data_IF_451022041766
#
_entry.id   IF_451022041766
#
_cell.length_a   1.000
_cell.length_b   1.000
_cell.length_c   1.000
_cell.angle_alpha   90.00
_cell.angle_beta   90.00
_cell.angle_gamma   90.00
#
_symmetry.space_group_name_H-M   'P 1'
#
loop_
_entity.id
_entity.type
_entity.pdbx_description
1 polymer ?
#
# COMPACT_ATOMS: atom_id res chain seq x y z
N UNK A 1 -9.19 -18.76 -53.36
CA UNK A 1 -8.35 -18.50 -52.24
C UNK A 1 -7.78 -17.01 -52.39
N UNK A 2 -7.96 -16.27 -51.41
CA UNK A 2 -7.10 -14.82 -50.91
C UNK A 2 -7.41 -14.83 -49.33
N UNK A 3 -6.19 -15.06 -48.46
CA UNK A 3 -6.17 -15.02 -47.38
C UNK A 3 -6.58 -14.17 -46.65
N UNK A 4 -7.14 -14.42 -45.68
CA UNK A 4 -8.15 -13.61 -43.91
C UNK A 4 -6.75 -12.67 -43.84
N UNK A 5 -7.03 -11.16 -43.91
CA UNK A 5 -6.27 -10.38 -42.73
C UNK A 5 -7.06 -10.30 -41.48
N UNK A 6 -6.20 -10.86 -40.59
CA UNK A 6 -5.72 -11.12 -39.24
C UNK A 6 -6.14 -10.08 -38.82
N UNK A 7 -6.99 -8.90 -38.18
CA UNK A 7 -6.16 -7.89 -37.63
C UNK A 7 -5.79 -8.39 -36.07
N UNK A 8 -4.53 -7.16 -35.88
CA UNK A 8 -3.93 -7.44 -34.47
C UNK A 8 -4.80 -7.06 -34.07
N UNK A 9 -5.49 -7.91 -32.27
CA UNK A 9 -6.12 -7.35 -31.27
C UNK A 9 -5.13 -6.33 -30.90
N UNK A 10 -6.23 -5.51 -30.95
CA UNK A 10 -5.27 -3.94 -29.86
C UNK A 10 -5.76 -4.46 -28.53
N UNK A 11 -4.47 -4.75 -27.98
CA UNK A 11 -4.25 -4.65 -26.87
C UNK A 11 -4.46 -3.74 -26.03
N UNK A 12 -5.52 -3.19 -25.47
CA UNK A 12 -6.18 -2.23 -24.51
C UNK A 12 -5.03 -1.88 -23.78
N UNK A 13 -4.83 -0.79 -24.01
CA UNK A 13 -3.68 0.32 -22.98
C UNK A 13 -4.34 0.72 -22.36
N UNK A 14 -4.03 -0.47 -20.99
CA UNK A 14 -4.53 0.13 -19.46
C UNK A 14 -4.67 1.26 -19.22
N UNK A 15 -5.35 2.10 -19.51
CA UNK A 15 -5.14 3.57 -18.89
C UNK A 15 -5.03 3.86 -17.24
N UNK A 16 -3.53 4.46 -17.35
CA UNK A 16 -3.64 4.70 -15.96
C UNK A 16 -3.20 3.95 -14.83
N UNK A 17 -2.19 2.84 -14.76
CA UNK A 17 -2.11 2.23 -13.52
C UNK A 17 -0.95 2.73 -13.34
N UNK A 18 -1.10 3.76 -11.74
CA UNK A 18 -0.41 4.32 -11.08
C UNK A 18 0.91 3.57 -10.85
N UNK A 19 1.81 3.97 -11.24
CA UNK A 19 3.62 3.14 -11.10
C UNK A 19 3.41 2.43 -9.24
N UNK A 20 3.89 1.56 -8.94
CA UNK A 20 4.56 0.98 -7.87
C UNK A 20 5.50 1.39 -7.55
N UNK A 21 5.36 2.40 -6.20
CA UNK A 21 6.96 2.68 -5.83
C UNK A 21 7.03 1.97 -4.61
N UNK A 22 8.14 1.31 -4.59
CA UNK A 22 8.52 -0.37 -3.88
C UNK A 22 10.22 0.57 -3.40
N UNK A 23 10.00 0.03 -2.18
CA UNK A 23 11.77 -0.17 -1.49
C UNK A 23 12.47 -1.20 -2.48
N UNK A 24 13.67 -1.17 -2.04
CA UNK A 24 14.26 -1.87 -2.36
C UNK A 24 14.53 -3.72 -2.34
N UNK A 25 13.34 -3.93 -0.64
CA UNK A 25 12.97 -5.06 -0.34
C UNK A 25 11.93 -5.43 -0.96
N UNK A 26 11.25 -4.74 -0.89
CA UNK A 26 10.07 -5.10 -1.74
C UNK A 26 9.86 -5.33 -2.82
N UNK A 27 10.44 -4.52 -3.96
CA UNK A 27 10.83 -4.87 -5.05
C UNK A 27 11.56 -6.22 -5.58
N UNK A 28 12.54 -7.03 -4.59
CA UNK A 28 12.96 -8.45 -4.37
C UNK A 28 11.34 -9.29 -4.17
N UNK A 29 10.93 -8.92 -3.25
CA UNK A 29 9.65 -9.69 -2.94
C UNK A 29 8.33 -9.70 -4.21
N UNK A 30 8.82 -8.81 -4.77
CA UNK A 30 7.57 -8.48 -6.03
C UNK A 30 7.96 -8.87 -7.35
N UNK A 31 9.59 -9.13 -7.25
CA UNK A 31 10.07 -9.63 -8.55
C UNK A 31 10.33 -10.92 -8.35
N UNK A 32 9.94 -12.28 -7.15
CA UNK A 32 9.53 -13.46 -6.78
C UNK A 32 8.20 -13.94 -7.32
N UNK A 33 7.03 -13.10 -7.81
CA UNK A 33 5.26 -12.91 -8.09
C UNK A 33 5.53 -13.81 -9.74
N UNK A 34 5.12 -14.08 -9.46
CA UNK A 34 4.24 -14.96 -11.04
C UNK A 34 4.57 -13.52 -12.01
N UNK A 35 4.93 -14.04 -13.20
CA UNK A 35 5.15 -13.13 -14.32
C UNK A 35 3.63 -12.58 -14.62
N UNK A 36 2.63 -12.97 -14.57
CA UNK A 36 1.25 -12.49 -15.11
C UNK A 36 1.36 -11.52 -13.98
N UNK A 37 1.15 -11.53 -12.59
CA UNK A 37 1.26 -10.80 -11.58
C UNK A 37 1.32 -9.54 -11.80
N UNK A 38 3.41 -9.58 -12.72
CA UNK A 38 3.86 -8.24 -12.50
C UNK A 38 3.50 -7.80 -14.40
N UNK A 39 2.86 -8.32 -15.29
CA UNK A 39 2.66 -7.92 -16.43
C UNK A 39 2.01 -6.08 -16.12
N UNK A 40 2.35 -5.55 -17.30
CA UNK A 40 1.65 -4.14 -17.05
C UNK A 40 1.59 -2.87 -15.80
N UNK A 41 2.83 -3.28 -14.96
CA UNK A 41 3.14 -2.58 -13.90
C UNK A 41 4.65 -1.82 -14.18
N UNK A 42 4.36 -0.34 -13.83
CA UNK A 42 5.75 0.41 -13.70
C UNK A 42 6.31 0.59 -12.58
N UNK A 43 7.45 -0.39 -12.00
CA UNK A 43 8.27 -0.02 -10.70
C UNK A 43 8.84 0.95 -10.32
N UNK A 44 8.48 2.13 -9.87
CA UNK A 44 9.70 3.34 -9.40
C UNK A 44 9.82 2.17 -7.70
N UNK A 45 11.30 3.51 -7.52
CA UNK A 45 12.30 3.09 -6.33
C UNK A 45 11.73 4.01 -5.49
N UNK A 46 10.80 3.59 -4.31
CA UNK A 46 10.82 4.39 -2.83
C UNK A 46 11.95 4.69 -2.58
N UNK A 47 12.22 6.00 -2.55
CA UNK A 47 13.73 7.01 -2.00
C UNK A 47 13.20 7.80 -0.49
N UNK A 48 11.84 7.70 -0.55
CA UNK A 48 11.38 8.73 0.62
C UNK A 48 12.14 8.16 1.74
N UNK A 49 12.52 8.90 2.76
CA UNK A 49 12.91 7.94 4.26
C UNK A 49 11.90 8.74 4.99
N UNK A 50 11.78 8.26 6.19
CA UNK A 50 10.94 8.93 7.28
C UNK A 50 11.42 8.36 8.41
N UNK A 51 11.22 9.11 9.24
CA UNK A 51 11.38 8.44 10.94
C UNK A 51 10.37 9.03 11.57
N UNK A 52 9.44 7.79 12.42
CA UNK A 52 8.59 8.25 12.94
C UNK A 52 8.64 8.17 14.46
N UNK A 53 8.49 9.42 15.07
CA UNK A 53 8.26 9.64 16.71
C UNK A 53 7.44 9.21 17.09
N UNK A 54 7.32 8.99 18.08
CA UNK A 54 6.17 8.39 18.87
C UNK A 54 5.09 9.65 19.29
N UNK A 55 5.55 10.89 19.35
CA UNK A 55 5.10 12.62 19.17
C UNK A 55 4.60 12.29 18.02
N UNK A 56 5.10 12.39 16.73
CA UNK A 56 4.59 12.34 15.78
C UNK A 56 3.14 11.64 15.13
N UNK A 57 3.43 10.44 15.53
CA UNK A 57 2.39 9.74 15.41
C UNK A 57 1.21 10.11 16.44
N UNK A 58 1.40 10.58 17.87
CA UNK A 58 0.10 11.22 18.27
C UNK A 58 -0.19 12.28 17.93
N UNK A 59 0.74 13.29 17.39
CA UNK A 59 -0.13 14.43 16.77
C UNK A 59 -0.93 14.02 15.40
N UNK A 60 -0.64 12.74 14.35
CA UNK A 60 -1.60 12.68 13.45
C UNK A 60 -3.11 11.76 13.83
N UNK A 61 -2.70 10.85 14.98
CA UNK A 61 -3.96 10.77 15.57
C UNK A 61 -5.06 11.75 16.22
N UNK A 62 -4.00 12.94 16.66
CA UNK A 62 -4.70 13.91 17.33
C UNK A 62 -5.65 14.66 16.27
N UNK A 63 -4.70 14.75 14.77
CA UNK A 63 -5.48 15.55 13.79
C UNK A 63 -6.55 15.54 13.13
N UNK A 64 -6.38 13.72 13.13
CA UNK A 64 -7.82 13.61 12.23
C UNK A 64 -8.98 13.10 12.99
N UNK A 65 -9.98 13.65 12.31
CA UNK A 65 -11.35 13.51 12.87
C UNK A 65 -11.82 12.20 12.79
N UNK A 66 -10.87 11.64 12.87
CA UNK A 66 -11.08 9.84 13.13
C UNK A 66 -11.95 10.14 14.48
N UNK A 67 -13.49 9.18 14.34
CA UNK A 67 -14.44 8.87 15.49
C UNK A 67 -12.96 8.39 16.71
N UNK A 68 -12.44 8.51 17.66
CA UNK A 68 -11.49 8.16 18.16
C UNK A 68 -12.49 7.07 18.77
N UNK A 69 -13.48 6.88 19.44
CA UNK A 69 -14.12 5.68 19.95
C UNK A 69 -13.89 4.62 18.99
N UNK A 70 -14.52 4.74 17.96
CA UNK A 70 -14.72 3.40 16.69
C UNK A 70 -13.28 2.55 16.07
N UNK A 71 -12.06 3.75 16.28
CA UNK A 71 -10.59 3.27 15.46
C UNK A 71 -9.63 3.40 16.57
N UNK A 72 -9.73 4.22 17.09
CA UNK A 72 -9.10 3.36 18.46
C UNK A 72 -8.47 2.17 18.65
N UNK A 73 -9.18 1.06 18.86
CA UNK A 73 -8.52 0.21 19.58
C UNK A 73 -7.52 -0.49 17.84
N UNK A 74 -7.78 0.19 16.72
CA UNK A 74 -7.08 -0.38 15.48
C UNK A 74 -5.68 0.30 15.72
N UNK A 75 -5.90 1.50 15.83
CA UNK A 75 -4.78 2.60 16.13
C UNK A 75 -3.76 1.92 16.88
N UNK A 76 -4.25 1.90 18.13
CA UNK A 76 -3.67 1.44 19.42
C UNK A 76 -3.08 0.03 20.10
N UNK A 77 -3.29 -0.75 18.60
CA UNK A 77 -2.71 -1.83 18.28
C UNK A 77 -2.01 -2.10 17.32
N UNK A 78 -2.23 -0.83 16.25
CA UNK A 78 -0.86 -0.69 15.13
C UNK A 78 0.18 -0.60 15.81
N UNK A 79 -0.05 0.49 16.97
CA UNK A 79 1.23 1.40 17.75
C UNK A 79 1.77 0.22 18.30
N UNK A 80 1.23 -0.85 19.04
CA UNK A 80 2.13 -1.71 19.57
C UNK A 80 2.88 -2.62 18.43
N UNK A 81 2.84 -2.89 16.96
CA UNK A 81 3.52 -3.55 16.89
C UNK A 81 4.62 -3.34 15.98
N UNK A 82 5.75 -4.13 16.54
CA UNK A 82 7.33 -3.95 16.57
C UNK A 82 7.95 -5.14 15.52
N UNK A 83 7.11 -6.38 15.33
CA UNK A 83 7.59 -6.97 14.80
C UNK A 83 6.93 -7.89 13.36
N UNK A 84 7.20 -8.43 12.62
CA UNK A 84 6.40 -9.39 11.99
C UNK A 84 5.11 -10.22 12.21
N UNK A 85 5.16 -10.80 13.24
CA UNK A 85 4.32 -11.70 14.12
C UNK A 85 3.08 -10.90 14.38
N UNK A 86 3.34 -9.90 15.22
CA UNK A 86 2.56 -9.11 15.90
C UNK A 86 1.76 -7.82 14.89
N UNK A 87 2.55 -7.85 13.27
CA UNK A 87 2.26 -7.43 12.39
C UNK A 87 0.88 -8.27 11.87
N UNK A 88 1.25 -9.16 11.77
CA UNK A 88 0.34 -10.55 11.30
C UNK A 88 -1.38 -10.49 12.04
N UNK A 89 -0.98 -10.39 13.66
CA UNK A 89 -1.85 -10.41 14.62
C UNK A 89 -3.11 -9.37 13.84
N UNK A 90 -2.19 -7.89 13.72
CA UNK A 90 -2.78 -6.90 13.22
C UNK A 90 -3.86 -6.83 12.50
N UNK A 91 -3.17 -7.19 11.24
CA UNK A 91 -3.67 -7.64 9.96
C UNK A 91 -5.26 -8.62 10.10
N UNK A 92 -5.40 -9.48 10.67
CA UNK A 92 -5.90 -10.76 11.36
C UNK A 92 -6.87 -10.19 12.01
N UNK A 93 -6.96 -9.30 12.88
CA UNK A 93 -8.02 -9.06 13.53
C UNK A 93 -8.53 -7.49 13.02
N UNK A 94 -7.76 -6.39 12.16
CA UNK A 94 -8.51 -5.71 11.52
C UNK A 94 -9.24 -5.89 10.03
N UNK A 95 -10.69 -6.05 10.42
CA UNK A 95 -11.12 -6.16 9.29
C UNK A 95 -11.34 -4.74 8.51
N UNK A 96 -10.77 -4.68 7.35
CA UNK A 96 -10.37 -3.61 6.66
C UNK A 96 -11.82 -3.42 5.33
N UNK A 97 -12.42 -4.53 5.03
CA UNK A 97 -13.14 -4.79 4.54
C UNK A 97 -14.36 -3.85 4.76
N UNK A 98 -15.16 -3.64 6.10
CA UNK A 98 -15.87 -2.81 6.25
C UNK A 98 -15.81 -1.38 5.98
N UNK A 99 -14.33 -1.21 6.36
CA UNK A 99 -14.36 0.29 6.43
C UNK A 99 -14.67 1.04 4.61
N UNK A 100 -15.11 2.19 4.89
CA UNK A 100 -14.86 2.83 3.48
C UNK A 100 -13.80 3.60 3.68
N UNK A 101 -13.80 4.11 2.11
CA UNK A 101 -12.03 4.68 2.02
C UNK A 101 -11.92 5.69 2.55
N UNK A 102 -12.19 6.59 2.89
CA UNK A 102 -12.15 7.68 3.69
C UNK A 102 -11.63 7.41 5.39
N UNK A 103 -12.29 5.70 5.90
CA UNK A 103 -12.20 5.71 6.88
C UNK A 103 -10.68 4.66 6.40
N UNK A 104 -10.54 4.25 5.81
CA UNK A 104 -9.11 3.46 5.78
C UNK A 104 -8.06 4.54 5.59
N UNK A 105 -8.31 5.69 4.55
CA UNK A 105 -6.85 6.68 4.44
C UNK A 105 -6.72 7.27 5.79
N UNK A 106 -7.61 7.39 6.58
CA UNK A 106 -7.54 7.63 7.74
C UNK A 106 -6.90 7.28 8.93
N UNK A 107 -7.46 5.73 8.62
CA UNK A 107 -6.22 4.61 9.10
C UNK A 107 -5.24 4.76 8.66
N UNK A 108 -4.61 4.54 7.50
CA UNK A 108 -3.56 4.31 7.15
C UNK A 108 -2.56 5.80 7.54
N UNK A 109 -3.02 6.98 7.36
CA UNK A 109 -2.45 7.77 7.84
C UNK A 109 -1.99 8.30 9.08
N UNK A 110 -3.02 7.85 9.93
CA UNK A 110 -2.86 7.06 11.58
C UNK A 110 -1.26 6.33 11.80
N UNK A 111 -1.40 5.71 11.31
CA UNK A 111 -0.60 4.16 11.84
C UNK A 111 0.70 4.58 10.62
N UNK A 112 1.10 5.60 10.03
CA UNK A 112 2.24 6.03 9.41
C UNK A 112 2.35 4.72 8.14
N UNK A 113 3.87 5.34 7.55
CA UNK A 113 4.17 4.92 6.29
C UNK A 113 5.33 3.58 6.64
N UNK A 114 5.20 3.32 8.33
CA UNK A 114 6.14 2.15 8.63
C UNK A 114 5.37 0.75 8.73
N UNK A 115 3.62 1.30 9.32
CA UNK A 115 2.48 -0.05 9.19
C UNK A 115 2.26 -0.13 7.81
N UNK A 116 2.39 1.12 6.79
CA UNK A 116 2.02 0.60 5.44
C UNK A 116 3.07 -0.14 4.73
N UNK A 117 3.97 0.28 5.10
CA UNK A 117 5.32 -0.51 4.32
C UNK A 117 5.22 -2.09 4.93
N UNK A 118 4.79 -2.50 6.10
CA UNK A 118 4.20 -3.44 6.76
C UNK A 118 3.39 -4.44 5.10
N UNK A 119 2.44 -3.63 5.09
CA UNK A 119 0.74 -3.69 4.62
C UNK A 119 1.49 -4.47 3.01
N UNK A 120 2.28 -3.44 2.51
CA UNK A 120 3.08 -3.55 1.13
C UNK A 120 3.33 -4.90 1.15
N UNK A 121 4.34 -5.16 2.53
CA UNK A 121 5.50 -6.08 1.98
C UNK A 121 4.50 -7.26 2.17
N UNK A 122 3.49 -7.60 3.01
CA UNK A 122 2.42 -8.66 3.16
C UNK A 122 1.40 -8.97 1.97
N UNK A 123 1.33 -8.11 1.71
CA UNK A 123 0.38 -8.00 0.21
C UNK A 123 0.72 -8.33 -0.93
N UNK A 124 2.17 -7.96 -1.07
CA UNK A 124 3.28 -8.76 -2.29
C UNK A 124 3.43 -10.42 -1.92
N UNK A 125 3.74 -10.48 -0.51
CA UNK A 125 3.89 -12.12 -0.42
C UNK A 125 2.58 -12.85 -0.30
N UNK A 126 1.03 -12.44 -0.58
CA UNK A 126 0.59 -13.03 -0.68
C UNK A 126 -0.87 -12.99 -1.63
N UNK A 127 -0.74 -12.06 -2.48
CA UNK A 127 -0.52 -11.86 -3.77
C UNK A 127 -1.22 -13.09 -4.75
N UNK A 128 -2.33 -13.41 -5.07
CA UNK A 128 -2.73 -14.40 -6.10
C UNK A 128 -3.19 -14.04 -7.18
N UNK A 129 -4.00 -12.49 -7.18
CA UNK A 129 -4.99 -12.28 -7.94
C UNK A 129 -4.39 -10.17 -8.65
N UNK A 130 -5.10 -10.26 -9.84
CA UNK A 130 -4.26 -8.69 -10.50
C UNK A 130 -5.34 -7.55 -9.47
N UNK A 131 -6.20 -7.81 -8.65
CA UNK A 131 -7.09 -6.97 -7.72
C UNK A 131 -6.18 -7.07 -6.32
N UNK A 132 -4.99 -8.39 -6.17
CA UNK A 132 -4.47 -8.00 -5.34
C UNK A 132 -3.08 -6.70 -5.12
N UNK A 133 -2.74 -6.79 -6.61
CA UNK A 133 -1.61 -5.47 -7.09
C UNK A 133 -2.30 -4.51 -7.43
N UNK A 134 -3.38 -4.28 -7.84
CA UNK A 134 -4.00 -2.95 -7.19
C UNK A 134 -4.40 -2.58 -6.02
N UNK A 135 -4.36 -3.17 -5.23
CA UNK A 135 -4.30 -2.95 -3.92
C UNK A 135 -2.92 -2.42 -3.46
N UNK A 136 -2.00 -3.58 -3.88
CA UNK A 136 -0.83 -2.63 -3.48
C UNK A 136 -0.20 -1.83 -4.04
N UNK A 137 -0.75 -0.97 -5.10
CA UNK A 137 -0.47 -0.14 -6.13
C UNK A 137 -0.52 1.03 -5.33
N UNK A 138 -2.73 0.88 -4.86
CA UNK A 138 -3.10 2.12 -3.78
C UNK A 138 -1.80 2.15 -2.61
N UNK A 139 -1.39 1.08 -2.18
CA UNK A 139 -0.60 1.30 -0.87
C UNK A 139 0.41 2.45 -1.22
N UNK A 140 1.19 1.26 -1.98
CA UNK A 140 2.45 2.72 -2.91
C UNK A 140 2.20 3.29 -2.80
N UNK A 141 1.02 3.81 -3.32
CA UNK A 141 1.25 5.35 -4.01
C UNK A 141 0.52 6.55 -2.74
N UNK A 142 -0.27 5.89 -1.84
CA UNK A 142 -0.26 6.22 -1.08
C UNK A 142 0.91 6.93 0.09
N UNK A 143 1.80 5.75 0.42
CA UNK A 143 3.22 6.06 1.03
C UNK A 143 3.91 6.92 0.45
N UNK A 144 4.37 6.75 -0.68
CA UNK A 144 4.72 7.67 -1.39
C UNK A 144 4.31 9.18 -1.41
N UNK A 145 2.98 9.74 -1.16
CA UNK A 145 2.71 10.69 -0.91
C UNK A 145 2.65 11.11 0.38
N UNK A 146 2.35 10.39 1.27
CA UNK A 146 3.01 10.64 2.78
C UNK A 146 4.27 11.18 2.51
N UNK A 147 5.27 10.18 1.92
CA UNK A 147 7.10 10.62 2.23
C UNK A 147 6.73 11.59 1.61
N UNK A 148 6.37 12.19 0.27
CA UNK A 148 6.61 13.09 0.01
C UNK A 148 6.28 14.71 0.76
N UNK A 149 5.02 14.54 1.30
CA UNK A 149 4.85 15.76 1.83
C UNK A 149 5.46 16.01 3.38
N UNK A 150 5.93 14.99 3.27
CA UNK A 150 7.29 15.09 4.73
C UNK A 150 8.72 15.73 4.12
N UNK A 151 9.16 15.56 3.17
CA UNK A 151 10.37 15.66 2.48
C UNK A 151 10.28 17.62 1.50
N UNK A 152 9.06 17.78 1.16
CA UNK A 152 9.07 19.12 0.98
C UNK A 152 8.82 20.02 2.34
N UNK A 153 8.85 19.77 2.95
CA UNK A 153 8.94 20.60 4.81
C UNK A 153 10.28 20.49 5.08
N UNK A 154 11.55 20.68 4.30
CA UNK A 154 13.04 20.80 4.74
C UNK A 154 13.71 21.98 3.60
#
# INVERSE_FOLDING_TARGET
MAKAKSHPTAKATSTMAHPLYLTADERKLFTALSAKLREGWEVKEEKGKYEDSPERQEIRYELLKLNKAKYKKIVDKANTVRSQEEFHSFVMDVDFSSMTQDELIDVLFTVGPDIVSLLISHGIATAKEDSDVELIAAFTNFRHLVLASYSASR
#
